data_IF_571956655992
#
_entry.id   IF_571956655992
#
_cell.length_a   1.000
_cell.length_b   1.000
_cell.length_c   1.000
_cell.angle_alpha   90.00
_cell.angle_beta   90.00
_cell.angle_gamma   90.00
#
_symmetry.space_group_name_H-M   'P 1'
#
loop_
_entity.id
_entity.type
_entity.pdbx_description
1 polymer ?
#
# COMPACT_ATOMS: atom_id res chain seq x y z
N UNK A 1 -15.21 4.41 8.32
CA UNK A 1 -14.55 5.70 6.98
C UNK A 1 -13.46 5.79 6.73
N UNK A 2 -13.41 5.31 5.28
CA UNK A 2 -12.03 5.33 4.53
C UNK A 2 -11.31 6.63 4.04
N UNK A 3 -10.25 6.72 4.53
CA UNK A 3 -9.49 7.76 3.74
C UNK A 3 -9.57 7.43 2.74
N UNK A 4 -9.49 8.01 1.52
CA UNK A 4 -9.41 8.38 -0.01
C UNK A 4 -8.52 9.41 -0.30
N UNK A 5 -7.56 8.63 -1.58
CA UNK A 5 -6.69 10.22 -2.00
C UNK A 5 -7.06 11.39 -1.80
N UNK A 6 -8.14 11.99 -2.75
CA UNK A 6 -8.67 13.38 -2.42
C UNK A 6 -9.06 13.78 -0.62
N UNK A 7 -9.25 13.06 -0.07
CA UNK A 7 -9.71 13.22 1.03
C UNK A 7 -8.47 13.42 1.75
N UNK A 8 -7.75 12.79 1.14
CA UNK A 8 -5.96 13.17 1.79
C UNK A 8 -5.61 14.76 1.49
N UNK A 9 -5.69 14.90 0.07
CA UNK A 9 -5.21 15.88 -0.57
C UNK A 9 -5.98 17.15 0.34
N UNK A 10 -7.58 16.98 0.50
CA UNK A 10 -8.37 17.92 0.90
C UNK A 10 -7.55 18.39 2.15
N UNK A 11 -7.29 17.62 2.89
CA UNK A 11 -6.49 17.88 4.38
C UNK A 11 -4.73 18.21 4.15
N UNK A 12 -4.53 18.33 3.01
CA UNK A 12 -3.14 18.72 3.05
C UNK A 12 -3.34 20.30 2.57
N UNK A 13 -3.95 20.41 1.80
CA UNK A 13 -4.53 21.81 1.34
C UNK A 13 -5.01 22.37 2.30
N UNK A 14 -6.14 22.22 3.44
CA UNK A 14 -6.45 22.63 4.90
C UNK A 14 -4.85 23.18 5.61
N UNK A 15 -4.44 22.46 5.59
CA UNK A 15 -2.90 22.12 6.78
C UNK A 15 -2.05 23.50 5.68
N UNK A 16 -2.02 23.74 4.37
CA UNK A 16 -1.08 24.34 4.17
C UNK A 16 -1.40 25.32 2.92
N UNK A 17 -2.10 26.35 3.44
CA UNK A 17 -2.98 27.12 2.68
C UNK A 17 -2.66 28.19 1.71
N UNK A 18 -0.99 28.07 2.00
CA UNK A 18 -0.05 29.02 1.20
C UNK A 18 -0.11 28.34 -0.08
N UNK A 19 -0.73 26.99 -0.33
CA UNK A 19 -0.13 26.46 -1.38
C UNK A 19 -1.46 25.93 -2.18
N UNK A 20 -1.40 25.89 -3.59
CA UNK A 20 -2.26 25.47 -3.81
C UNK A 20 -2.66 24.04 -4.39
N UNK A 21 -4.12 23.54 -4.32
CA UNK A 21 -4.44 22.42 -4.46
C UNK A 21 -3.72 21.36 -5.04
N UNK A 22 -3.25 21.80 -7.21
CA UNK A 22 -2.88 21.09 -7.77
C UNK A 22 -1.37 20.56 -7.36
N UNK A 23 -0.80 21.74 -6.63
CA UNK A 23 0.35 21.27 -6.55
C UNK A 23 1.10 20.13 -5.16
N UNK A 24 -0.09 20.34 -4.38
CA UNK A 24 -0.26 19.12 -3.63
C UNK A 24 -0.49 17.45 -4.32
N UNK A 25 -1.66 17.70 -4.88
CA UNK A 25 -2.16 16.35 -5.95
C UNK A 25 -1.10 15.80 -6.47
N UNK A 26 -0.26 17.12 -7.20
CA UNK A 26 1.13 16.16 -7.98
C UNK A 26 2.18 15.87 -6.71
N UNK A 27 2.46 16.03 -5.61
CA UNK A 27 3.37 16.05 -4.37
C UNK A 27 2.89 14.33 -4.29
N UNK A 28 1.50 14.39 -4.04
CA UNK A 28 1.01 13.27 -3.57
C UNK A 28 1.21 11.99 -4.50
N UNK A 29 0.58 12.43 -5.78
CA UNK A 29 0.63 11.43 -7.11
C UNK A 29 2.50 10.73 -6.98
N UNK A 30 3.38 11.99 -6.74
CA UNK A 30 4.59 11.58 -7.28
C UNK A 30 5.04 10.35 -6.07
N UNK A 31 4.90 10.90 -4.66
CA UNK A 31 4.75 9.98 -4.00
C UNK A 31 4.22 8.59 -3.98
N UNK A 32 2.96 8.45 -4.46
CA UNK A 32 2.64 6.90 -4.48
C UNK A 32 3.17 6.54 -6.08
N UNK A 33 3.24 7.26 -6.73
CA UNK A 33 4.07 6.70 -8.39
C UNK A 33 5.32 5.80 -7.91
N UNK A 34 6.52 6.66 -7.21
CA UNK A 34 7.47 6.44 -6.32
C UNK A 34 6.88 4.77 -5.63
N UNK A 35 6.68 4.73 -4.76
CA UNK A 35 6.42 3.23 -3.89
C UNK A 35 6.35 2.19 -5.32
N UNK A 36 5.10 2.70 -6.33
CA UNK A 36 4.43 1.85 -6.96
C UNK A 36 6.12 1.38 -7.79
N UNK A 37 6.71 2.55 -8.46
CA UNK A 37 7.56 2.18 -9.41
C UNK A 37 8.44 1.16 -8.76
N UNK A 38 9.23 1.50 -7.59
CA UNK A 38 10.28 0.57 -6.33
C UNK A 38 9.57 -0.93 -6.38
N UNK A 39 8.23 -1.13 -5.94
CA UNK A 39 7.73 -2.01 -5.90
C UNK A 39 7.66 -2.97 -7.21
N UNK A 40 7.31 -2.72 -8.27
CA UNK A 40 7.23 -3.01 -9.97
C UNK A 40 8.67 -3.55 -10.12
N UNK A 41 9.85 -2.76 -9.67
CA UNK A 41 11.42 -2.90 -9.72
C UNK A 41 11.19 -4.13 -9.04
N UNK A 42 10.67 -4.90 -7.89
CA UNK A 42 11.38 -5.75 -7.26
C UNK A 42 11.60 -5.31 -5.68
N UNK A 43 11.88 -3.82 -5.72
CA UNK A 43 12.88 -3.13 -4.58
C UNK A 43 11.67 -3.31 -3.31
N UNK A 44 12.30 -3.24 -1.85
CA UNK A 44 11.46 -2.76 -0.47
C UNK A 44 11.50 -1.36 -0.45
N UNK A 45 10.58 -0.69 -0.12
CA UNK A 45 10.17 0.51 0.17
C UNK A 45 9.77 0.35 1.77
N UNK A 46 10.61 1.17 2.60
CA UNK A 46 10.86 1.88 3.71
C UNK A 46 10.43 3.04 4.15
N UNK A 47 9.57 3.06 5.07
CA UNK A 47 9.16 4.34 5.49
C UNK A 47 8.98 4.17 7.08
N UNK A 48 10.37 5.18 7.40
CA UNK A 48 10.85 5.05 9.39
C UNK A 48 9.48 5.14 9.76
N UNK A 49 9.05 5.40 10.70
CA UNK A 49 7.99 5.57 11.99
C UNK A 49 6.54 4.88 11.15
N UNK A 50 6.50 4.22 10.12
CA UNK A 50 5.29 3.70 9.38
C UNK A 50 5.34 2.72 8.74
N UNK A 51 6.37 1.62 8.77
CA UNK A 51 6.12 0.13 7.74
C UNK A 51 7.42 0.12 6.45
N UNK A 52 6.96 -0.95 6.29
CA UNK A 52 7.83 -1.47 4.95
C UNK A 52 7.15 -1.98 4.23
N UNK A 53 7.14 -1.55 3.10
CA UNK A 53 6.19 -2.59 1.35
C UNK A 53 7.49 -3.22 1.28
N UNK A 54 6.66 -4.50 0.49
CA UNK A 54 7.84 -5.36 -0.18
C UNK A 54 6.59 -6.12 -0.96
N UNK A 55 7.00 -6.55 -1.60
CA UNK A 55 6.46 -7.66 -3.09
C UNK A 55 7.29 -9.19 -3.08
N UNK A 56 6.07 -9.86 -2.90
CA UNK A 56 5.71 -11.80 -2.37
C UNK A 56 5.42 -11.69 -3.72
N UNK A 57 6.85 -13.03 -4.13
CA UNK A 57 6.33 -14.43 -5.80
C UNK A 57 5.93 -15.22 -5.15
N UNK A 58 4.50 -15.67 -5.91
CA UNK A 58 3.86 -16.53 -5.70
C UNK A 58 3.62 -17.56 -6.96
N UNK A 59 4.59 -18.52 -6.84
CA UNK A 59 4.49 -19.99 -8.08
C UNK A 59 3.46 -20.12 -8.24
N UNK A 60 3.34 -20.44 -9.79
CA UNK A 60 2.53 -21.44 -10.28
C UNK A 60 2.16 -22.52 -9.59
N UNK A 61 1.01 -23.12 -9.55
CA UNK A 61 0.53 -24.01 -9.05
C UNK A 61 -0.60 -24.28 -9.14
N UNK A 62 -1.29 -25.89 -8.92
CA UNK A 62 -2.25 -26.52 -8.95
C UNK A 62 -2.87 -26.58 -7.89
N UNK A 63 -4.71 -25.75 -8.25
CA UNK A 63 -4.97 -25.80 -6.93
C UNK A 63 -6.19 -26.49 -7.03
N UNK A 64 -7.48 -26.49 -6.20
CA UNK A 64 -8.87 -27.52 -6.44
C UNK A 64 -10.31 -26.03 -6.24
N UNK A 65 -11.08 -26.12 -7.33
CA UNK A 65 -12.28 -25.16 -7.14
C UNK A 65 -12.47 -26.61 -6.15
N UNK A 66 -13.51 -25.38 -4.79
CA UNK A 66 -13.97 -25.51 -3.64
C UNK A 66 -15.52 -26.51 -3.73
N UNK A 67 -16.25 -26.03 -4.84
CA UNK A 67 -17.45 -26.53 -5.39
C UNK A 67 -17.33 -27.75 -6.35
N UNK A 68 -16.34 -27.98 -6.82
CA UNK A 68 -16.47 -28.78 -8.25
C UNK A 68 -15.06 -30.24 -7.97
N UNK A 69 -14.68 -29.73 -7.31
CA UNK A 69 -13.22 -30.82 -6.74
C UNK A 69 -12.12 -30.82 -7.59
N UNK A 70 -12.55 -29.63 -9.10
CA UNK A 70 -11.45 -29.75 -10.45
C UNK A 70 -10.33 -28.94 -10.00
N UNK A 71 -9.31 -29.40 -11.01
CA UNK A 71 -8.23 -29.22 -10.71
C UNK A 71 -8.03 -27.90 -11.53
N UNK A 72 -7.51 -26.68 -11.10
CA UNK A 72 -7.58 -25.60 -11.76
C UNK A 72 -6.11 -25.06 -11.52
N UNK A 73 -5.17 -23.94 -12.63
CA UNK A 73 -4.23 -24.15 -13.12
C UNK A 73 -4.14 -22.55 -12.77
N UNK A 74 -3.13 -22.15 -11.67
CA UNK A 74 -3.14 -20.89 -10.63
C UNK A 74 -2.21 -20.31 -11.59
N UNK A 75 -1.51 -18.90 -11.95
CA UNK A 75 -0.35 -19.03 -12.90
C UNK A 75 0.28 -17.96 -11.65
N UNK A 76 1.84 -18.10 -11.52
CA UNK A 76 2.56 -17.31 -10.98
C UNK A 76 1.79 -15.43 -10.86
N UNK A 77 2.29 -15.00 -10.04
CA UNK A 77 1.93 -13.54 -9.67
C UNK A 77 2.68 -12.81 -8.65
N UNK A 78 3.08 -11.84 -8.62
CA UNK A 78 3.26 -10.70 -7.15
C UNK A 78 2.54 -9.77 -6.77
N UNK A 79 2.44 -10.31 -5.57
CA UNK A 79 1.77 -9.96 -4.15
C UNK A 79 2.26 -8.91 -3.20
N UNK A 80 1.61 -7.38 -3.35
CA UNK A 80 2.12 -6.75 -2.66
C UNK A 80 1.93 -6.85 -1.13
N UNK A 81 3.18 -6.81 -0.03
CA UNK A 81 3.17 -6.88 1.10
C UNK A 81 3.61 -5.75 2.18
N UNK A 82 2.87 -5.81 3.13
CA UNK A 82 3.20 -4.67 4.02
C UNK A 82 2.98 -5.04 5.44
N UNK A 83 3.90 -4.74 5.99
CA UNK A 83 4.30 -4.86 7.38
C UNK A 83 4.31 -3.62 8.37
N UNK A 84 3.92 -3.59 9.20
CA UNK A 84 4.01 -2.12 10.10
C UNK A 84 5.35 -2.18 10.88
N UNK A 85 5.62 -0.67 11.21
CA UNK A 85 6.56 -0.19 11.95
C UNK A 85 6.49 -0.51 13.08
N UNK A 86 6.72 -0.90 14.07
CA UNK A 86 7.27 -0.09 15.85
C UNK A 86 6.27 0.95 15.78
N UNK A 87 6.23 2.38 15.85
CA UNK A 87 5.63 3.07 16.04
C UNK A 87 4.01 3.29 15.74
N UNK A 88 3.84 3.17 14.25
CA UNK A 88 2.54 2.57 13.57
C UNK A 88 1.55 1.45 14.96
N UNK A 89 2.63 0.41 15.11
CA UNK A 89 1.85 -0.82 15.92
C UNK A 89 1.96 -0.70 17.04
N UNK A 90 2.16 0.72 17.90
CA UNK A 90 1.72 0.82 19.13
C UNK A 90 1.30 2.33 19.30
N UNK A 91 0.61 2.73 18.42
CA UNK A 91 -0.75 3.33 18.16
C UNK A 91 -1.58 2.87 17.89
N UNK A 92 -1.96 1.55 17.06
CA UNK A 92 -2.44 1.22 16.86
C UNK A 92 -3.28 0.63 18.03
N UNK A 93 -2.47 -0.06 18.67
CA UNK A 93 -2.69 -0.90 20.03
C UNK A 93 -3.05 -0.47 21.11
N UNK A 94 -2.22 1.02 21.38
CA UNK A 94 -2.95 2.35 22.45
C UNK A 94 -4.24 2.62 22.18
N UNK A 95 -4.12 2.91 20.86
CA UNK A 95 -6.09 3.34 20.82
C UNK A 95 -7.09 2.68 20.75
N UNK A 96 -6.99 0.94 20.08
CA UNK A 96 -8.08 0.19 19.99
C UNK A 96 -8.37 -0.67 21.21
N UNK A 97 -7.11 -0.63 22.43
CA UNK A 97 -6.77 -1.77 23.37
C UNK A 97 -7.94 -1.18 24.59
#
# INVERSE_FOLDING_TARGET
MSLIKSKLIEKLTQQNNHLYTRDLERVVNTIFNEITQSLADGKRVELRGFGAFSVQHRSARVGRNPRSGESVNIQEKWIPRFKTGKELRLRLNNKVS
#
